data_IF_380396699732
#
_entry.id   IF_380396699732
#
_cell.length_a   1.000
_cell.length_b   1.000
_cell.length_c   1.000
_cell.angle_alpha   90.00
_cell.angle_beta   90.00
_cell.angle_gamma   90.00
#
_symmetry.space_group_name_H-M   'P 1'
#
loop_
_entity.id
_entity.type
_entity.pdbx_description
1 polymer ?
#
# COMPACT_ATOMS: atom_id res chain seq x y z
N UNK A 1 9.45 23.58 27.62
CA UNK A 1 9.68 22.25 26.92
C UNK A 1 11.75 22.54 26.79
N UNK A 2 12.63 22.49 27.99
CA UNK A 2 13.52 23.14 28.36
C UNK A 2 14.92 22.82 26.71
N UNK A 3 14.57 21.63 26.27
CA UNK A 3 15.19 21.86 25.07
C UNK A 3 14.59 22.55 23.42
N UNK A 4 13.05 22.79 23.75
CA UNK A 4 12.61 23.30 22.48
C UNK A 4 13.17 25.29 23.15
N UNK A 5 13.32 25.60 23.88
CA UNK A 5 13.58 26.83 24.46
C UNK A 5 15.02 27.40 24.00
N UNK A 6 15.88 26.27 24.20
CA UNK A 6 17.24 25.99 23.70
C UNK A 6 17.40 26.42 22.08
N UNK A 7 16.58 25.60 21.17
CA UNK A 7 16.23 25.36 19.81
C UNK A 7 15.49 26.53 19.26
N UNK A 8 14.77 27.33 19.89
CA UNK A 8 13.58 28.16 19.41
C UNK A 8 14.19 29.06 18.07
N UNK A 9 15.45 29.58 18.21
CA UNK A 9 16.35 30.69 17.47
C UNK A 9 16.82 29.69 16.18
N UNK A 10 16.99 28.63 16.76
CA UNK A 10 17.89 27.92 15.34
C UNK A 10 16.62 27.31 14.17
N UNK A 11 15.90 27.25 14.61
CA UNK A 11 14.64 26.26 13.51
C UNK A 11 13.70 27.39 13.48
N UNK A 12 13.12 27.37 12.30
CA UNK A 12 11.73 28.19 11.32
C UNK A 12 10.77 27.56 12.42
N UNK A 13 9.66 28.60 12.05
CA UNK A 13 8.24 28.22 13.00
C UNK A 13 7.33 27.02 11.57
N UNK A 14 7.09 25.83 12.74
CA UNK A 14 6.80 24.68 11.78
C UNK A 14 7.71 23.44 11.89
N UNK A 15 8.33 23.47 11.32
CA UNK A 15 9.61 22.03 11.18
C UNK A 15 10.05 21.45 12.78
N UNK A 16 9.61 21.97 13.46
CA UNK A 16 10.00 21.15 14.71
C UNK A 16 7.98 21.52 15.43
N UNK A 17 7.46 20.40 15.95
CA UNK A 17 6.20 20.29 16.76
C UNK A 17 6.25 19.39 17.59
N UNK A 18 5.78 20.08 19.07
CA UNK A 18 6.03 19.15 20.33
C UNK A 18 3.84 19.08 20.58
N UNK A 19 3.81 17.60 20.46
CA UNK A 19 2.55 17.20 20.88
C UNK A 19 2.61 16.27 22.24
N UNK A 20 1.63 16.80 23.07
CA UNK A 20 1.85 15.75 24.24
C UNK A 20 0.11 15.66 24.33
N UNK A 21 0.09 13.91 24.58
CA UNK A 21 -1.31 13.46 24.58
C UNK A 21 -0.74 12.07 25.07
N UNK A 22 -2.06 11.17 25.27
CA UNK A 22 -2.35 9.95 25.50
C UNK A 22 -1.51 8.88 24.04
N UNK A 23 -1.29 7.87 23.97
CA UNK A 23 -0.78 7.06 22.79
C UNK A 23 -2.43 6.79 22.07
N UNK A 24 -3.81 6.36 22.98
CA UNK A 24 -4.55 6.78 22.35
C UNK A 24 -4.84 8.12 21.39
N UNK A 25 -5.44 9.21 21.69
CA UNK A 25 -5.78 10.15 21.90
C UNK A 25 -4.37 11.19 20.58
N UNK A 26 -3.18 11.00 20.92
CA UNK A 26 -2.40 11.79 20.31
C UNK A 26 -1.44 10.92 19.39
N UNK A 27 -0.96 9.37 19.78
CA UNK A 27 0.23 8.32 19.10
C UNK A 27 -1.21 7.96 17.87
N UNK A 28 -2.14 6.99 18.10
CA UNK A 28 -2.83 6.38 16.96
C UNK A 28 -3.14 7.36 15.96
N UNK A 29 -3.71 8.92 15.83
CA UNK A 29 -3.77 9.40 14.96
C UNK A 29 -2.52 9.87 14.02
N UNK A 30 -1.72 10.40 14.84
CA UNK A 30 -0.42 10.84 14.01
C UNK A 30 0.53 9.48 13.07
N UNK A 31 0.45 8.25 14.03
CA UNK A 31 0.62 6.76 13.35
C UNK A 31 -0.22 6.92 11.95
N UNK A 32 -1.44 7.33 12.08
CA UNK A 32 -2.27 6.63 11.36
C UNK A 32 -2.41 7.37 9.82
N UNK A 33 -1.89 9.10 10.06
CA UNK A 33 -2.49 9.94 8.85
C UNK A 33 -1.80 10.02 8.10
N UNK A 34 -2.19 9.78 6.54
CA UNK A 34 -1.56 10.02 5.42
C UNK A 34 -0.96 10.79 5.12
N UNK A 35 -0.83 11.89 6.06
CA UNK A 35 -0.07 13.31 5.46
C UNK A 35 1.69 12.75 6.61
N UNK A 36 1.66 11.96 7.39
CA UNK A 36 2.90 11.24 7.78
C UNK A 36 4.09 10.40 6.99
N UNK A 37 4.56 10.90 6.24
CA UNK A 37 5.45 9.90 5.49
C UNK A 37 6.64 8.70 6.43
N UNK A 38 6.82 8.92 7.72
CA UNK A 38 7.68 8.38 7.87
C UNK A 38 7.41 8.41 9.55
N UNK A 39 6.96 7.55 10.64
CA UNK A 39 7.17 7.14 11.81
C UNK A 39 8.44 6.63 12.46
N UNK A 40 8.90 7.26 13.66
CA UNK A 40 9.98 6.60 14.50
C UNK A 40 9.76 6.72 15.45
N UNK A 41 9.68 5.61 16.30
CA UNK A 41 9.14 4.86 17.85
C UNK A 41 9.98 4.51 18.58
N UNK A 42 10.19 4.84 19.99
CA UNK A 42 11.15 4.09 21.33
C UNK A 42 9.88 3.64 22.00
N UNK A 43 10.27 2.80 23.07
CA UNK A 43 9.29 2.32 24.08
C UNK A 43 8.59 0.61 23.93
N UNK A 44 7.80 0.32 24.61
CA UNK A 44 7.26 -0.59 24.72
C UNK A 44 6.98 -1.95 24.04
N UNK A 45 7.31 -2.78 23.63
CA UNK A 45 6.96 -3.69 22.37
C UNK A 45 5.75 -3.87 22.19
N UNK A 46 4.85 -4.40 23.09
CA UNK A 46 3.31 -3.96 22.21
C UNK A 46 2.93 -2.76 21.74
N UNK A 47 3.14 -1.72 22.88
CA UNK A 47 2.93 -0.74 21.96
C UNK A 47 3.91 -0.16 20.16
N UNK A 48 5.30 -0.91 20.34
CA UNK A 48 5.69 -0.65 18.96
C UNK A 48 4.85 -1.37 17.37
N UNK A 49 4.19 -2.31 18.03
CA UNK A 49 3.60 -3.20 16.94
C UNK A 49 2.28 -2.34 16.85
N UNK A 50 1.77 -1.92 17.68
CA UNK A 50 0.60 -0.97 17.73
C UNK A 50 0.74 0.27 16.50
N UNK A 51 1.93 0.91 16.62
CA UNK A 51 2.26 2.14 15.82
C UNK A 51 2.77 1.61 14.44
N UNK A 52 3.36 0.00 14.64
CA UNK A 52 3.39 -0.44 13.36
C UNK A 52 2.22 -0.86 12.01
N UNK A 53 1.16 -1.09 12.85
CA UNK A 53 -0.22 -1.43 12.78
C UNK A 53 -0.10 0.07 11.80
N UNK A 54 -0.63 0.59 12.95
CA UNK A 54 -1.43 2.44 12.06
C UNK A 54 -0.71 2.41 11.16
N UNK A 55 0.87 3.02 11.33
CA UNK A 55 1.95 3.48 10.36
C UNK A 55 1.41 2.59 8.94
N UNK A 56 1.20 1.55 9.02
CA UNK A 56 1.21 0.73 7.32
C UNK A 56 0.10 0.95 6.74
N UNK A 57 -0.86 1.42 7.47
CA UNK A 57 -2.36 1.83 6.92
C UNK A 57 -1.85 2.84 5.71
N UNK A 58 -0.91 3.59 6.02
CA UNK A 58 -0.15 4.78 5.01
C UNK A 58 0.88 3.90 3.91
N UNK A 59 1.01 2.84 3.97
CA UNK A 59 1.92 2.23 2.93
C UNK A 59 1.25 2.02 1.67
N UNK A 60 2.12 3.00 0.88
CA UNK A 60 1.61 3.70 -0.64
C UNK A 60 1.58 1.92 -1.19
N UNK A 61 2.75 1.09 -0.85
CA UNK A 61 2.35 -0.24 -1.73
C UNK A 61 1.26 -1.09 -1.53
N UNK A 62 0.49 -1.07 -0.44
CA UNK A 62 -0.84 -1.76 -0.14
C UNK A 62 -2.12 -1.22 -0.57
N UNK A 63 -2.46 0.34 -0.41
CA UNK A 63 -3.21 1.13 -1.02
C UNK A 63 -3.31 0.89 -2.71
N UNK A 64 -1.49 1.56 -2.89
CA UNK A 64 -2.05 1.39 -4.50
C UNK A 64 -2.16 -0.29 -5.39
N UNK A 65 -1.70 -1.00 -4.88
CA UNK A 65 -2.27 -2.55 -4.88
C UNK A 65 -4.17 -2.33 -5.02
N UNK A 66 -4.31 -2.22 -3.73
CA UNK A 66 -5.84 -2.42 -3.22
C UNK A 66 -6.22 -1.53 -5.18
N UNK A 67 -6.43 -0.29 -5.34
CA UNK A 67 -6.82 0.41 -6.39
C UNK A 67 -6.68 -0.05 -7.67
N UNK A 68 -5.55 -0.79 -8.12
CA UNK A 68 -5.80 -1.69 -9.37
C UNK A 68 -6.14 -2.92 -9.03
N UNK A 69 -6.53 -3.49 -8.50
CA UNK A 69 -7.42 -4.54 -8.15
C UNK A 69 -9.09 -3.68 -8.27
N UNK A 70 -8.98 -2.88 -7.75
CA UNK A 70 -10.99 -2.47 -8.15
C UNK A 70 -10.78 -1.76 -9.43
N UNK A 71 -9.62 -1.32 -10.21
CA UNK A 71 -9.37 -0.62 -11.40
C UNK A 71 -9.52 -2.13 -12.12
N UNK A 72 -9.09 -2.97 -12.38
CA UNK A 72 -8.90 -4.21 -12.53
C UNK A 72 -10.85 -4.37 -13.21
N UNK A 73 -11.34 -5.09 -11.76
CA UNK A 73 -12.88 -4.83 -12.12
C UNK A 73 -13.80 -3.71 -13.16
N UNK A 74 -13.43 -2.89 -12.06
CA UNK A 74 -14.30 -1.59 -13.12
C UNK A 74 -13.72 -1.79 -15.01
N UNK A 75 -12.73 -2.37 -15.38
CA UNK A 75 -12.19 -2.11 -16.37
C UNK A 75 -12.85 -3.23 -16.96
N UNK A 76 -13.48 -4.53 -16.39
CA UNK A 76 -14.12 -5.58 -16.55
C UNK A 76 -13.46 -6.79 -17.22
N UNK A 77 -12.56 -6.99 -16.47
CA UNK A 77 -11.35 -7.95 -15.73
C UNK A 77 -11.90 -9.25 -15.54
N UNK A 78 -11.97 -10.12 -15.65
CA UNK A 78 -12.61 -11.70 -14.84
C UNK A 78 -11.58 -11.87 -13.82
N UNK A 79 -11.99 -11.78 -12.71
CA UNK A 79 -11.19 -12.02 -11.08
C UNK A 79 -10.86 -13.97 -11.18
N UNK A 80 -10.48 -14.54 -11.65
CA UNK A 80 -10.45 -16.13 -11.70
C UNK A 80 -9.88 -16.65 -10.18
N UNK A 81 -9.12 -15.47 -9.60
CA UNK A 81 -8.07 -16.11 -8.18
C UNK A 81 -7.98 -14.65 -7.67
N UNK A 82 -7.90 -14.91 -6.38
CA UNK A 82 -7.98 -13.57 -5.28
C UNK A 82 -8.47 -12.26 -5.20
N UNK A 83 -8.41 -11.13 -5.76
CA UNK A 83 -8.43 -9.99 -6.08
C UNK A 83 -9.25 -8.61 -4.81
N UNK A 84 -8.53 -9.76 -3.44
CA UNK A 84 -8.84 -8.56 -2.28
C UNK A 84 -8.09 -8.30 -1.25
N UNK A 85 -7.95 -7.86 -0.39
CA UNK A 85 -7.04 -7.96 0.84
C UNK A 85 -7.39 -9.27 2.07
N UNK A 86 -5.73 -9.38 2.31
CA UNK A 86 -6.07 -11.22 3.24
C UNK A 86 -6.92 -10.71 4.29
N UNK A 87 -7.98 -11.24 4.38
CA UNK A 87 -8.93 -10.93 5.60
C UNK A 87 -8.43 -11.96 6.95
N UNK A 88 -8.77 -11.99 8.38
CA UNK A 88 -8.13 -12.86 9.04
C UNK A 88 -8.68 -14.23 9.12
N UNK A 89 -9.90 -14.23 8.56
CA UNK A 89 -10.52 -15.68 9.03
C UNK A 89 -10.21 -17.09 8.54
N UNK A 90 -8.85 -17.11 7.92
CA UNK A 90 -8.26 -18.41 8.04
C UNK A 90 -6.60 -18.09 8.97
N UNK A 91 -6.92 -17.37 9.94
CA UNK A 91 -6.03 -17.28 11.10
C UNK A 91 -4.67 -17.95 10.95
N UNK A 92 -3.69 -17.55 9.67
CA UNK A 92 -2.57 -18.31 9.58
C UNK A 92 -1.34 -16.70 9.54
N UNK A 93 -1.86 -15.91 9.45
CA UNK A 93 -0.54 -14.87 9.36
C UNK A 93 -1.27 -13.58 9.76
N UNK A 94 -1.74 -13.58 10.81
CA UNK A 94 -2.24 -12.55 12.23
C UNK A 94 -2.37 -10.92 11.29
N UNK A 95 -2.20 -9.95 12.45
CA UNK A 95 -2.56 -8.77 11.48
C UNK A 95 -1.43 -8.26 11.08
N UNK A 96 -1.55 -8.42 9.57
CA UNK A 96 -1.00 -7.27 8.70
C UNK A 96 -1.44 -6.90 7.43
N UNK A 97 -0.33 -6.02 6.43
CA UNK A 97 -0.67 -5.57 4.93
C UNK A 97 -0.72 -7.07 3.66
N UNK A 98 -1.71 -7.70 3.92
CA UNK A 98 -1.51 -8.99 3.32
C UNK A 98 -2.73 -8.73 1.72
N UNK A 99 -2.01 -8.65 0.53
CA UNK A 99 -2.76 -8.88 -0.46
C UNK A 99 -2.84 -10.54 -0.90
N UNK A 100 -4.29 -10.94 -1.40
CA UNK A 100 -4.51 -12.05 -1.61
C UNK A 100 -4.13 -12.56 -3.00
N UNK A 101 -2.82 -13.47 -3.25
CA UNK A 101 -2.48 -14.02 -4.92
C UNK A 101 -3.58 -13.62 -5.72
N UNK A 102 -3.28 -12.96 -7.12
CA UNK A 102 -4.44 -12.47 -7.67
C UNK A 102 -4.16 -13.18 -8.97
N UNK A 103 -5.66 -13.13 -9.57
CA UNK A 103 -4.52 -13.19 -10.98
C UNK A 103 -5.96 -12.89 -12.25
N UNK A 104 -6.59 -12.29 -12.87
CA UNK A 104 -7.21 -11.63 -13.85
C UNK A 104 -7.01 -12.15 -14.75
N UNK A 105 -8.55 -12.06 -15.50
CA UNK A 105 -8.25 -12.55 -16.99
C UNK A 105 -8.89 -11.13 -18.04
N UNK A 106 -8.46 -10.82 -18.79
CA UNK A 106 -8.83 -9.53 -19.69
C UNK A 106 -8.49 -9.95 -21.11
N UNK A 107 -7.94 -8.04 -21.91
CA UNK A 107 -7.16 -7.67 -22.49
C UNK A 107 -6.13 -7.15 -22.92
N UNK A 108 -5.13 -6.58 -23.28
CA UNK A 108 -3.69 -6.01 -23.25
C UNK A 108 -4.27 -4.38 -22.83
N UNK A 109 -5.09 -4.01 -23.18
CA UNK A 109 -5.42 -2.81 -23.31
C UNK A 109 -6.19 -2.16 -21.78
N UNK A 110 -6.34 -2.99 -20.84
CA UNK A 110 -6.78 -2.45 -19.36
C UNK A 110 -4.92 -2.38 -18.70
N UNK A 111 -5.17 -1.31 -17.77
CA UNK A 111 -4.62 -0.61 -16.84
C UNK A 111 -3.69 -2.04 -16.11
N UNK A 112 -4.31 -2.42 -16.01
CA UNK A 112 -4.01 -4.04 -14.82
C UNK A 112 -3.18 -4.80 -16.28
N UNK A 113 -2.62 -4.21 -17.39
CA UNK A 113 -1.68 -5.02 -18.57
C UNK A 113 -0.67 -4.03 -18.67
N UNK A 114 -1.43 -2.77 -18.55
CA UNK A 114 -0.31 -1.44 -19.22
C UNK A 114 0.43 -0.84 -18.54
N UNK A 115 0.05 -0.94 -16.70
CA UNK A 115 0.79 -0.62 -15.82
C UNK A 115 1.48 -1.19 -14.89
N UNK A 116 2.60 -1.20 -13.83
CA UNK A 116 3.61 -1.68 -12.86
C UNK A 116 2.67 -1.31 -11.43
N UNK A 117 1.71 -2.76 -11.48
CA UNK A 117 1.15 -2.94 -9.38
C UNK A 117 2.43 -3.46 -8.44
N UNK A 118 2.96 -3.89 -8.87
CA UNK A 118 4.42 -4.41 -7.83
C UNK A 118 3.58 -5.10 -6.64
N UNK A 119 2.57 -5.71 -6.90
CA UNK A 119 1.51 -6.49 -5.60
C UNK A 119 1.62 -8.23 -6.12
N UNK A 120 1.60 -8.93 -5.44
CA UNK A 120 0.70 -10.32 -5.63
C UNK A 120 -0.44 -10.72 -7.13
N UNK A 121 0.06 -10.17 -7.89
CA UNK A 121 -1.03 -9.85 -9.19
C UNK A 121 -0.32 -10.05 -10.49
N UNK A 122 -1.28 -11.04 -10.94
CA UNK A 122 -1.08 -11.28 -12.59
C UNK A 122 -2.08 -11.20 -13.53
N UNK A 123 -1.80 -10.85 -14.69
CA UNK A 123 -2.86 -10.37 -15.85
C UNK A 123 -2.32 -11.20 -16.81
N UNK A 124 -3.33 -11.98 -17.63
CA UNK A 124 -3.30 -13.10 -18.23
C UNK A 124 -4.69 -13.06 -19.33
N UNK A 125 -4.34 -13.06 -21.03
CA UNK A 125 -4.85 -12.90 -21.89
C UNK A 125 -4.58 -14.67 -22.46
N UNK A 126 -5.50 -14.35 -23.57
CA UNK A 126 -5.37 -15.38 -24.45
C UNK A 126 -4.56 -15.08 -25.73
N UNK A 127 -4.06 -15.87 -26.84
CA UNK A 127 -3.19 -15.30 -28.11
C UNK A 127 -3.82 -16.89 -28.67
N UNK A 128 -4.08 -16.90 -30.30
CA UNK A 128 -4.13 -17.56 -31.22
C UNK A 128 -2.87 -17.97 -32.49
N UNK A 129 -1.96 -16.79 -32.32
CA UNK A 129 -1.00 -17.07 -32.91
C UNK A 129 0.46 -16.43 -32.62
N UNK A 130 1.65 -17.28 -32.92
CA UNK A 130 2.79 -16.38 -32.02
C UNK A 130 3.29 -14.67 -32.48
N UNK A 131 2.66 -14.12 -33.90
CA UNK A 131 2.59 -13.37 -34.32
C UNK A 131 2.06 -12.22 -32.96
N UNK A 132 0.80 -13.10 -32.86
CA UNK A 132 -0.44 -12.06 -31.52
C UNK A 132 0.17 -12.19 -30.32
N UNK A 133 1.09 -13.02 -30.09
CA UNK A 133 1.72 -13.00 -28.60
C UNK A 133 2.65 -11.98 -28.78
N UNK A 134 3.71 -12.38 -29.61
CA UNK A 134 4.62 -11.03 -30.18
C UNK A 134 4.00 -9.58 -29.96
N UNK A 135 3.11 -9.12 -30.76
CA UNK A 135 2.37 -8.01 -30.52
C UNK A 135 1.90 -7.66 -29.73
N UNK A 136 1.29 -8.34 -28.47
CA UNK A 136 1.05 -8.20 -27.22
C UNK A 136 2.10 -7.82 -26.17
N UNK A 137 3.05 -8.50 -26.21
CA UNK A 137 3.85 -8.42 -25.08
C UNK A 137 5.10 -7.27 -25.73
N UNK A 138 4.76 -6.58 -26.62
CA UNK A 138 5.44 -5.61 -27.35
C UNK A 138 4.35 -4.20 -26.49
N UNK A 139 3.16 -4.30 -26.51
CA UNK A 139 2.39 -3.25 -26.44
C UNK A 139 2.38 -2.83 -25.22
N UNK A 140 3.42 -2.09 -24.73
CA UNK A 140 3.41 -1.74 -23.52
C UNK A 140 4.70 -0.65 -23.28
N UNK A 141 4.93 0.14 -22.51
CA UNK A 141 6.02 1.25 -22.16
C UNK A 141 6.72 0.79 -21.64
N UNK A 142 7.20 -0.57 -21.03
CA UNK A 142 8.34 -1.01 -20.52
C UNK A 142 9.17 -2.16 -21.78
N UNK A 143 10.16 -2.51 -21.05
CA UNK A 143 10.94 -3.25 -22.01
C UNK A 143 11.79 -3.89 -21.25
#
# INVERSE_FOLDING_TARGET
MVLMELLQDLIPAGVVNVVNGFGLEAGKPLASSPRINKASFTGETTTGRLIMQYAAENLIPFEKILSYLEIGKAEGAEVLMGGEAYSQEDGALGEGYYIQPTMFRGHNKMRIFQEEIFGPVVSVTTFKTVEEAIEIANDTLYG
#
